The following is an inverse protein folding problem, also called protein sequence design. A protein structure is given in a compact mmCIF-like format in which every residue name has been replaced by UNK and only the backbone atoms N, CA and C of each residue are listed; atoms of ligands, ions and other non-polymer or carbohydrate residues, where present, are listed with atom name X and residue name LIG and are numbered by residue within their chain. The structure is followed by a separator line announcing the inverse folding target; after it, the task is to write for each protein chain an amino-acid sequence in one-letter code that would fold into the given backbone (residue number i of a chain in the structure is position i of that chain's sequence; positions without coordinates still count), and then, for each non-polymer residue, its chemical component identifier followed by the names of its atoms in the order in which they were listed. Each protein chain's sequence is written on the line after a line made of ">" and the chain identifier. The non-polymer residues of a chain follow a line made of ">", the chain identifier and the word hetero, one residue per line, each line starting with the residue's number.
data_IF_159851221676
#
_entry.id   IF_159851221676
#
_cell.length_a   1.000
_cell.length_b   1.000
_cell.length_c   1.000
_cell.angle_alpha   90.00
_cell.angle_beta   90.00
_cell.angle_gamma   90.00
#
_symmetry.space_group_name_H-M   'P 1'
#
loop_
_entity.id
_entity.type
_entity.pdbx_description
1 polymer ?
#
# COMPACT_ATOMS: atom_id res chain seq x y z
N UNK A 1 17.20 8.84 -15.70
CA UNK A 1 15.84 8.08 -15.15
C UNK A 1 15.81 7.97 -13.89
N UNK A 2 16.67 7.14 -13.43
CA UNK A 2 16.46 6.91 -11.53
C UNK A 2 16.30 8.36 -10.91
N UNK A 3 16.94 9.05 -10.60
CA UNK A 3 17.15 10.17 -10.31
C UNK A 3 16.16 11.42 -10.03
N UNK A 4 15.78 11.61 -11.37
CA UNK A 4 14.82 12.50 -12.02
C UNK A 4 13.05 11.61 -11.20
N UNK A 5 13.18 10.55 -11.80
CA UNK A 5 11.82 9.65 -11.64
C UNK A 5 11.56 9.42 -9.82
N UNK A 6 12.71 9.48 -9.12
CA UNK A 6 12.51 9.72 -7.52
C UNK A 6 12.32 10.65 -7.03
N UNK A 7 13.08 11.63 -7.67
CA UNK A 7 12.46 12.81 -7.42
C UNK A 7 11.20 13.86 -7.44
N UNK A 8 10.33 13.03 -8.65
CA UNK A 8 9.16 13.59 -9.39
C UNK A 8 8.37 12.60 -7.81
N UNK A 9 8.89 11.42 -8.11
CA UNK A 9 7.83 10.47 -7.06
C UNK A 9 7.87 11.23 -6.08
N UNK A 10 8.78 11.23 -5.35
CA UNK A 10 8.41 11.11 -3.75
C UNK A 10 8.56 12.64 -3.24
N UNK A 11 9.29 13.74 -3.89
CA UNK A 11 9.34 15.25 -3.86
C UNK A 11 10.77 15.31 -2.82
N UNK A 12 11.54 14.17 -2.55
CA UNK A 12 12.68 14.16 -2.11
C UNK A 12 13.76 13.48 -3.03
N UNK A 13 15.04 14.46 -2.13
CA UNK A 13 15.85 13.60 -3.39
C UNK A 13 16.64 12.05 -2.99
N UNK A 14 16.76 11.23 -3.34
CA UNK A 14 17.55 10.14 -3.46
C UNK A 14 18.50 9.78 -2.22
N UNK A 15 19.19 10.53 -2.39
CA UNK A 15 20.42 10.28 -1.10
C UNK A 15 19.27 10.82 0.17
N UNK A 16 18.45 11.40 1.04
CA UNK A 16 17.51 11.71 1.99
C UNK A 16 16.36 10.25 2.08
N UNK A 17 16.31 9.52 1.20
CA UNK A 17 15.58 8.44 1.04
C UNK A 17 16.06 7.04 1.56
N UNK A 18 15.81 5.93 2.15
CA UNK A 18 15.92 4.96 2.79
C UNK A 18 16.53 4.35 1.44
N UNK A 19 17.66 3.25 2.28
CA UNK A 19 18.16 2.53 1.15
C UNK A 19 17.02 1.09 0.82
N UNK A 20 16.17 0.74 1.60
CA UNK A 20 14.65 0.14 1.29
C UNK A 20 14.09 0.55 -0.18
N UNK A 21 14.18 1.97 -0.36
CA UNK A 21 13.45 2.64 -1.60
C UNK A 21 13.93 2.54 -2.44
N UNK A 22 15.18 2.62 -2.98
CA UNK A 22 16.06 2.53 -3.80
C UNK A 22 16.34 1.00 -4.60
N UNK A 23 16.69 0.37 -2.93
CA UNK A 23 16.86 -1.84 -2.94
C UNK A 23 15.36 -1.56 -3.98
N UNK A 24 14.49 -1.26 -4.27
CA UNK A 24 13.27 -1.73 -4.66
C UNK A 24 13.45 -2.01 -6.25
N UNK A 25 14.12 -1.41 -6.82
CA UNK A 25 14.83 -1.38 -8.76
C UNK A 25 15.81 -2.44 -8.11
N UNK A 26 15.66 -3.83 -9.36
CA UNK A 26 16.98 -4.58 -8.92
C UNK A 26 18.19 -4.08 -10.21
N UNK A 27 19.19 -3.55 -9.43
CA UNK A 27 20.45 -3.28 -10.80
C UNK A 27 20.47 -4.77 -10.91
N UNK A 28 20.33 -4.96 -12.17
CA UNK A 28 20.99 -6.58 -12.99
C UNK A 28 21.97 -6.73 -13.98
N UNK A 29 22.63 -7.45 -13.90
CA UNK A 29 24.27 -7.73 -14.82
C UNK A 29 23.73 -8.44 -15.87
N UNK A 30 22.57 -9.16 -15.83
CA UNK A 30 21.80 -10.27 -16.93
C UNK A 30 20.82 -9.40 -17.42
N UNK A 31 20.05 -10.11 -18.82
CA UNK A 31 19.53 -9.99 -19.85
C UNK A 31 17.91 -10.85 -19.26
N UNK A 32 17.49 -10.79 -18.08
CA UNK A 32 16.34 -10.72 -17.56
C UNK A 32 15.51 -9.78 -17.33
N UNK A 33 14.13 -9.91 -18.38
CA UNK A 33 13.13 -8.99 -19.14
C UNK A 33 12.75 -8.88 -17.56
N UNK A 34 12.49 -9.62 -16.24
CA UNK A 34 11.68 -9.19 -15.76
C UNK A 34 11.86 -8.57 -13.96
N UNK A 35 10.74 -7.82 -14.32
CA UNK A 35 11.03 -6.51 -13.12
C UNK A 35 11.42 -7.64 -11.49
N UNK A 36 10.40 -8.46 -11.46
CA UNK A 36 10.38 -9.16 -9.76
C UNK A 36 11.15 -10.58 -10.55
N UNK A 37 11.58 -11.22 -9.43
CA UNK A 37 12.36 -12.66 -9.41
C UNK A 37 11.65 -13.79 -8.84
N UNK A 38 10.57 -13.55 -8.60
CA UNK A 38 9.21 -14.65 -8.05
C UNK A 38 9.22 -15.08 -9.10
N UNK A 39 8.93 -16.82 -9.26
CA UNK A 39 8.38 -17.80 -10.02
C UNK A 39 6.59 -17.33 -10.02
N UNK A 40 6.36 -16.94 -9.42
CA UNK A 40 4.33 -16.84 -9.71
C UNK A 40 4.85 -15.07 -9.84
N UNK A 41 3.85 -14.81 -10.77
CA UNK A 41 3.76 -13.49 -10.93
C UNK A 41 2.26 -13.27 -11.60
N UNK A 42 1.10 -13.35 -11.05
CA UNK A 42 -0.31 -13.38 -11.53
C UNK A 42 -1.16 -12.21 -11.00
N UNK A 43 -2.05 -11.62 -11.70
CA UNK A 43 -3.24 -10.82 -10.86
C UNK A 43 -4.51 -11.38 -10.83
N UNK A 44 -5.25 -10.89 -9.65
CA UNK A 44 -6.83 -11.69 -9.79
C UNK A 44 -7.44 -11.36 -11.11
N UNK A 45 -7.93 -12.92 -11.98
CA UNK A 45 -8.68 -12.68 -12.79
C UNK A 45 -9.66 -11.80 -13.13
N UNK A 46 -10.70 -11.29 -11.87
CA UNK A 46 -11.47 -10.35 -12.11
C UNK A 46 -11.39 -9.07 -10.81
N UNK A 47 -9.98 -8.54 -10.93
CA UNK A 47 -9.56 -7.75 -9.65
C UNK A 47 -9.48 -8.00 -8.56
N UNK A 48 -8.91 -7.09 -8.10
CA UNK A 48 -8.87 -7.40 -6.52
C UNK A 48 -10.13 -7.11 -5.48
N UNK A 49 -11.15 -6.21 -5.98
CA UNK A 49 -12.27 -6.38 -5.51
C UNK A 49 -13.20 -7.39 -5.36
N UNK A 50 -12.75 -8.02 -6.27
CA UNK A 50 -13.81 -9.56 -6.46
C UNK A 50 -13.03 -10.54 -5.64
N UNK A 51 -11.27 -10.67 -5.29
CA UNK A 51 -10.84 -11.34 -4.73
C UNK A 51 -11.39 -10.80 -2.97
N UNK A 52 -10.98 -9.67 -2.86
CA UNK A 52 -11.23 -9.11 -1.09
C UNK A 52 -12.91 -9.88 -0.82
N UNK A 53 -13.82 -9.15 -1.64
CA UNK A 53 -15.54 -9.82 -1.36
C UNK A 53 -15.34 -11.42 -1.70
N UNK A 54 -14.76 -12.45 -2.42
CA UNK A 54 -14.54 -13.97 -2.40
C UNK A 54 -13.83 -13.96 -0.77
N UNK A 55 -12.99 -13.51 -0.12
CA UNK A 55 -12.43 -14.02 0.87
C UNK A 55 -12.90 -12.98 2.30
N UNK A 56 -14.11 -12.46 1.97
CA UNK A 56 -14.57 -11.98 3.23
C UNK A 56 -16.45 -12.65 3.16
N UNK A 57 -16.69 -13.44 2.17
CA UNK A 57 -18.30 -13.73 2.07
C UNK A 57 -18.45 -14.70 2.81
N UNK A 58 -17.72 -14.91 4.01
CA UNK A 58 -18.29 -15.79 5.11
C UNK A 58 -19.54 -14.99 6.02
N UNK A 59 -20.25 -15.44 6.38
CA UNK A 59 -21.76 -15.29 7.14
C UNK A 59 -20.94 -15.02 8.74
N UNK A 60 -19.91 -15.62 8.67
CA UNK A 60 -19.06 -15.08 10.50
C UNK A 60 -18.20 -13.80 9.80
N UNK A 61 -18.10 -13.33 8.87
CA UNK A 61 -17.66 -11.89 9.03
C UNK A 61 -18.50 -11.04 8.77
N UNK A 62 -18.83 -9.80 9.57
CA UNK A 62 -19.82 -8.73 9.31
C UNK A 62 -18.47 -7.50 8.90
N UNK A 63 -19.01 -7.13 7.88
CA UNK A 63 -18.63 -5.86 6.96
C UNK A 63 -19.45 -4.91 7.25
N UNK A 64 -18.74 -3.58 7.15
CA UNK A 64 -19.08 -2.19 8.07
C UNK A 64 -18.88 -1.03 6.69
N UNK A 65 -19.55 -0.80 6.06
CA UNK A 65 -18.97 -0.17 4.68
C UNK A 65 -19.37 1.50 5.22
N UNK A 66 -18.99 2.45 4.68
CA UNK A 66 -18.45 3.96 5.10
C UNK A 66 -18.60 4.40 6.72
N UNK A 67 -17.92 3.76 7.17
CA UNK A 67 -17.74 3.92 8.42
C UNK A 67 -16.49 4.44 8.73
N UNK A 68 -16.49 5.13 9.16
CA UNK A 68 -15.25 6.05 10.14
C UNK A 68 -14.61 5.03 11.48
N UNK A 69 -13.36 4.24 11.70
CA UNK A 69 -13.10 4.32 12.82
C UNK A 69 -13.25 4.74 13.88
N UNK A 70 -12.51 5.70 13.53
CA UNK A 70 -12.20 7.61 14.85
C UNK A 70 -13.71 7.89 14.96
N UNK A 71 -15.00 7.82 14.32
CA UNK A 71 -16.22 7.87 15.08
C UNK A 71 -16.69 6.81 15.77
N UNK A 72 -16.12 5.65 15.97
CA UNK A 72 -17.14 4.62 16.81
C UNK A 72 -15.42 4.07 17.78
N UNK A 73 -14.56 4.32 17.50
CA UNK A 73 -13.24 3.98 18.28
C UNK A 73 -13.60 4.01 19.59
N UNK A 74 -13.96 4.86 19.98
CA UNK A 74 -14.46 4.65 21.57
C UNK A 74 -15.86 3.68 22.13
N UNK A 75 -16.18 3.13 21.13
CA UNK A 75 -17.81 2.67 21.76
C UNK A 75 -17.20 0.96 20.86
N UNK A 76 -16.11 1.05 20.59
CA UNK A 76 -15.88 -0.01 20.09
C UNK A 76 -15.46 -1.45 21.33
N UNK A 77 -15.97 -2.64 21.62
CA UNK A 77 -15.52 -3.99 22.27
C UNK A 77 -15.62 -4.69 21.74
N UNK A 78 -14.06 -5.36 22.24
CA UNK A 78 -13.46 -7.10 21.48
C UNK A 78 -13.67 -7.54 22.57
N UNK A 79 -13.52 -9.04 22.35
CA UNK A 79 -13.50 -10.29 23.06
C UNK A 79 -12.42 -10.28 23.06
N UNK A 80 -11.26 -10.54 22.57
CA UNK A 80 -10.11 -11.44 22.09
C UNK A 80 -9.16 -10.19 21.57
N UNK A 81 -9.19 -9.48 20.86
CA UNK A 81 -8.25 -8.66 19.84
C UNK A 81 -8.60 -7.79 19.33
N UNK A 82 -8.11 -6.80 19.19
CA UNK A 82 -8.17 -5.76 17.66
C UNK A 82 -7.03 -5.66 16.90
N UNK A 83 -7.24 -5.30 15.94
CA UNK A 83 -6.02 -5.33 14.96
C UNK A 83 -6.81 -4.31 13.82
N UNK A 84 -5.22 -3.09 14.37
CA UNK A 84 -5.94 -1.93 13.43
C UNK A 84 -5.04 -1.63 12.49
N UNK A 85 -5.28 -1.09 11.25
CA UNK A 85 -4.74 -1.11 9.74
C UNK A 85 -4.13 0.01 9.28
N UNK A 86 -4.64 1.20 9.76
CA UNK A 86 -4.45 2.53 9.66
C UNK A 86 -3.45 3.08 10.30
N UNK A 87 -3.02 4.42 9.84
CA UNK A 87 -1.95 5.38 10.39
C UNK A 87 -1.65 5.54 12.06
N UNK A 88 -0.51 4.98 12.31
CA UNK A 88 0.09 5.16 13.85
C UNK A 88 -0.42 6.41 14.43
N UNK A 89 0.33 6.93 13.35
CA UNK A 89 0.26 8.87 14.57
C UNK A 89 -1.07 9.55 14.38
N UNK A 90 -2.41 9.47 13.27
CA UNK A 90 -3.91 9.30 14.00
C UNK A 90 -4.75 8.52 14.55
N UNK A 91 -3.89 7.19 15.18
CA UNK A 91 -4.22 6.26 16.30
C UNK A 91 -4.50 6.97 17.45
N UNK A 92 -3.03 7.48 17.54
CA UNK A 92 -2.70 8.21 18.62
C UNK A 92 -2.23 9.56 19.07
N UNK A 93 -3.79 10.41 18.13
CA UNK A 93 -4.56 11.36 18.21
C UNK A 93 -2.98 12.80 17.85
N UNK A 94 -2.23 12.29 16.79
CA UNK A 94 -0.84 12.92 16.54
C UNK A 94 0.26 13.46 17.89
N UNK A 95 -0.36 12.76 18.67
CA UNK A 95 0.71 13.18 20.13
C UNK A 95 2.02 13.37 19.94
N UNK A 96 2.90 13.00 18.76
CA UNK A 96 4.58 13.15 18.39
C UNK A 96 4.78 14.44 17.17
N UNK A 97 3.47 14.17 16.68
CA UNK A 97 3.30 15.16 15.45
C UNK A 97 2.77 13.58 13.86
N UNK A 98 2.41 14.79 12.81
CA UNK A 98 2.36 13.68 11.61
C UNK A 98 3.69 12.91 11.06
N UNK A 99 3.32 11.91 10.51
CA UNK A 99 4.29 11.66 9.39
C UNK A 99 3.64 11.32 8.42
N UNK A 100 4.83 11.89 7.39
CA UNK A 100 4.89 12.63 6.27
C UNK A 100 4.56 10.62 4.98
N UNK A 101 3.61 11.37 4.19
CA UNK A 101 3.04 10.16 3.74
C UNK A 101 3.23 10.90 1.78
N UNK A 102 3.31 10.24 0.89
CA UNK A 102 3.05 10.46 -1.01
C UNK A 102 1.70 9.57 -0.97
N UNK A 103 1.10 10.37 -1.93
CA UNK A 103 -0.38 10.35 -2.40
C UNK A 103 0.29 10.33 -4.28
N UNK A 104 -1.19 9.80 -4.84
CA UNK A 104 -1.48 9.96 -6.22
C UNK A 104 -2.98 10.50 -6.45
N UNK A 105 -2.96 11.38 -7.16
CA UNK A 105 -3.94 11.60 -8.04
C UNK A 105 -3.84 11.10 -9.13
N UNK A 106 -5.26 10.21 -9.50
CA UNK A 106 -5.60 9.46 -10.72
C UNK A 106 -6.26 9.96 -11.97
N UNK A 107 -5.93 10.30 -12.78
CA UNK A 107 -6.62 10.73 -13.90
C UNK A 107 -7.07 9.87 -14.77
N UNK A 108 -8.53 9.14 -15.04
CA UNK A 108 -8.85 8.46 -16.11
C UNK A 108 -9.11 8.97 -17.52
N UNK A 109 -8.54 8.41 -19.06
CA UNK A 109 -8.97 8.22 -19.67
C UNK A 109 -9.27 6.88 -20.33
N UNK A 110 -10.86 7.17 -21.37
CA UNK A 110 -11.40 6.44 -22.00
C UNK A 110 -11.19 6.78 -23.23
N UNK A 111 -10.74 5.77 -24.07
CA UNK A 111 -10.65 5.06 -25.53
C UNK A 111 -11.26 4.35 -26.66
N UNK A 112 -11.81 4.92 -27.80
CA UNK A 112 -12.56 3.85 -28.45
C UNK A 112 -11.87 2.93 -29.11
N UNK A 113 -10.63 2.25 -28.97
CA UNK A 113 -9.51 1.61 -29.57
C UNK A 113 -9.31 0.19 -28.30
N UNK A 114 -9.19 -0.70 -28.73
CA UNK A 114 -8.85 -1.96 -28.18
C UNK A 114 -7.62 -2.09 -26.98
N UNK A 115 -6.36 -1.08 -27.76
CA UNK A 115 -5.21 -0.29 -26.99
C UNK A 115 -4.73 0.44 -27.50
N UNK A 116 -3.98 1.41 -26.50
CA UNK A 116 -3.18 2.53 -26.98
C UNK A 116 -1.58 2.35 -26.80
N UNK A 117 -1.19 2.07 -25.65
CA UNK A 117 0.20 1.34 -25.14
C UNK A 117 0.53 0.40 -25.71
N UNK A 118 1.65 0.20 -26.10
CA UNK A 118 2.61 -1.12 -26.35
C UNK A 118 2.42 -1.87 -25.00
N UNK A 119 2.64 -1.28 -23.99
CA UNK A 119 2.94 -2.18 -22.61
C UNK A 119 1.95 -1.51 -21.72
N UNK A 120 2.11 -2.67 -20.28
CA UNK A 120 1.04 -1.75 -19.45
C UNK A 120 1.09 -0.87 -18.62
N UNK A 121 2.60 -0.65 -18.75
CA UNK A 121 2.63 0.84 -18.08
C UNK A 121 4.14 1.95 -18.33
N UNK A 122 4.23 2.73 -18.69
CA UNK A 122 5.25 3.82 -19.65
C UNK A 122 5.54 4.91 -18.01
N UNK A 123 6.36 5.17 -17.89
CA UNK A 123 6.96 5.87 -16.25
C UNK A 123 7.53 7.27 -17.45
N UNK A 124 7.79 8.24 -16.81
CA UNK A 124 8.16 9.60 -17.33
C UNK A 124 8.68 10.65 -16.17
N UNK A 125 9.92 10.02 -16.03
CA UNK A 125 10.80 10.57 -15.49
C UNK A 125 10.90 12.47 -14.99
N UNK A 126 10.84 12.79 -16.42
CA UNK A 126 11.47 14.37 -17.33
C UNK A 126 10.00 15.39 -17.54
N UNK A 127 10.10 14.40 -18.82
CA UNK A 127 8.38 15.14 -19.02
C UNK A 127 7.28 14.82 -18.26
N UNK A 128 5.83 16.00 -18.72
CA UNK A 128 5.15 15.38 -17.88
C UNK A 128 4.61 15.97 -16.29
N UNK A 129 3.96 16.26 -15.97
CA UNK A 129 3.37 16.27 -14.43
C UNK A 129 3.00 15.04 -13.94
N UNK A 130 2.61 14.22 -14.55
CA UNK A 130 2.40 13.03 -13.91
C UNK A 130 3.82 11.60 -13.95
N UNK A 131 3.84 10.79 -12.95
CA UNK A 131 4.89 9.80 -13.52
C UNK A 131 4.61 8.85 -14.34
N UNK A 132 3.55 8.21 -14.33
CA UNK A 132 3.30 7.14 -15.03
C UNK A 132 2.00 7.09 -15.91
N UNK A 133 1.98 6.62 -17.02
CA UNK A 133 0.47 6.41 -17.30
C UNK A 133 0.06 4.66 -17.57
N UNK A 134 -0.80 4.40 -17.12
CA UNK A 134 -0.95 2.74 -17.28
C UNK A 134 -2.34 2.31 -17.86
N UNK A 135 -1.88 1.22 -18.77
CA UNK A 135 -3.21 0.53 -19.20
C UNK A 135 -3.76 -0.84 -18.93
N UNK A 136 -4.34 -1.04 -17.78
CA UNK A 136 -4.91 -2.38 -17.11
C UNK A 136 -5.09 -3.23 -17.62
N UNK A 137 -5.85 -3.01 -18.82
CA UNK A 137 -5.62 -4.41 -19.77
C UNK A 137 -5.14 -5.18 -20.46
N UNK A 138 -4.09 -4.32 -20.94
CA UNK A 138 -2.66 -5.51 -20.79
C UNK A 138 -2.37 -6.25 -19.71
N UNK A 139 -2.65 -6.32 -18.49
CA UNK A 139 -2.63 -7.72 -16.89
C UNK A 139 -3.95 -8.23 -17.50
N UNK A 140 -4.99 -7.76 -17.24
CA UNK A 140 -6.79 -8.29 -16.88
C UNK A 140 -6.75 -9.41 -18.42
N UNK A 141 -6.06 -8.84 -19.40
CA UNK A 141 -6.29 -9.67 -20.62
C UNK A 141 -8.29 -9.20 -20.77
N UNK A 142 -8.65 -8.38 -20.31
CA UNK A 142 -10.12 -8.19 -20.52
C UNK A 142 -10.32 -7.92 -22.33
N UNK A 143 -11.60 -8.67 -23.07
CA UNK A 143 -12.00 -8.05 -24.32
C UNK A 143 -13.08 -7.09 -24.27
N UNK A 144 -12.78 -5.90 -24.74
CA UNK A 144 -13.27 -4.82 -24.90
C UNK A 144 -12.78 -4.12 -26.32
N UNK A 145 -13.81 -3.75 -27.09
CA UNK A 145 -13.29 -2.33 -27.89
C UNK A 145 -12.98 -0.84 -27.47
N UNK A 146 -13.23 -0.71 -26.50
CA UNK A 146 -12.66 0.43 -25.27
C UNK A 146 -11.24 -0.04 -24.42
N UNK A 147 -10.56 1.20 -24.25
CA UNK A 147 -9.35 0.73 -22.84
C UNK A 147 -9.65 2.22 -22.41
N UNK A 148 -8.90 2.26 -21.10
CA UNK A 148 -9.16 3.21 -20.32
C UNK A 148 -7.48 2.71 -20.19
N UNK A 149 -6.78 4.12 -19.89
CA UNK A 149 -5.35 4.63 -19.33
C UNK A 149 -5.73 5.65 -18.04
N UNK A 150 -4.83 4.81 -17.13
CA UNK A 150 -4.77 5.77 -15.59
C UNK A 150 -3.54 6.82 -15.89
N UNK A 151 -3.53 8.05 -15.60
CA UNK A 151 -2.88 8.86 -14.78
C UNK A 151 -2.45 8.88 -13.92
N UNK A 152 -0.88 8.61 -13.04
CA UNK A 152 -0.90 9.05 -12.14
C UNK A 152 0.02 10.42 -11.52
N UNK A 153 -0.69 11.03 -11.30
CA UNK A 153 -0.14 12.41 -10.37
C UNK A 153 0.60 12.31 -8.55
N UNK A 154 2.16 12.14 -8.17
CA UNK A 154 2.38 12.28 -7.12
C UNK A 154 2.00 13.64 -6.28
N UNK A 155 2.00 13.45 -5.23
CA UNK A 155 1.08 14.92 -4.37
C UNK A 155 1.71 14.43 -2.81
N UNK A 156 1.70 15.44 -2.27
CA UNK A 156 1.86 14.93 -0.83
C UNK A 156 0.56 15.58 0.05
N UNK A 157 -0.47 15.68 -0.67
CA UNK A 157 -2.23 15.70 -0.07
C UNK A 157 -3.08 14.66 -0.59
N UNK A 158 -3.58 14.24 0.35
CA UNK A 158 -4.58 13.05 -0.24
C UNK A 158 -4.63 11.83 0.95
N UNK A 159 -5.13 10.76 0.29
CA UNK A 159 -4.80 9.04 0.87
C UNK A 159 -3.19 8.80 1.00
N UNK A 160 -3.54 8.49 2.11
CA UNK A 160 -1.72 7.89 2.30
C UNK A 160 -1.38 6.83 1.83
N UNK A 161 -0.88 6.90 0.54
CA UNK A 161 -0.59 5.77 -0.65
C UNK A 161 1.22 5.46 0.03
N UNK A 162 2.05 6.42 -0.05
CA UNK A 162 3.29 5.58 0.34
C UNK A 162 4.11 6.15 1.59
N UNK A 163 4.43 6.05 2.33
CA UNK A 163 5.36 6.05 3.78
C UNK A 163 6.61 7.18 3.20
N UNK A 164 6.95 8.10 3.45
CA UNK A 164 8.26 8.83 3.54
C UNK A 164 9.55 8.39 4.44
N UNK A 165 9.96 7.09 4.27
CA UNK A 165 10.97 6.74 4.38
C UNK A 165 12.52 7.50 4.79
N UNK A 166 12.41 9.01 4.99
CA UNK A 166 13.53 9.13 5.70
C UNK A 166 14.11 9.27 7.20
N UNK A 167 14.81 10.25 7.52
CA UNK A 167 15.65 9.75 8.90
C UNK A 167 14.65 10.48 9.98
N UNK A 168 13.82 11.60 9.63
CA UNK A 168 13.11 12.40 9.94
C UNK A 168 11.89 11.77 10.61
N UNK A 169 11.24 10.74 9.63
CA UNK A 169 9.78 9.97 9.92
C UNK A 169 10.41 8.43 10.38
N UNK A 170 11.89 8.34 9.84
CA UNK A 170 11.80 6.94 11.08
C UNK A 170 12.05 7.21 12.46
N UNK A 171 13.02 8.12 12.79
CA UNK A 171 13.19 8.43 14.30
C UNK A 171 11.57 8.89 14.71
N UNK A 172 10.29 9.75 13.89
CA UNK A 172 9.13 10.15 14.54
C UNK A 172 8.39 8.97 14.89
N UNK A 173 8.49 7.44 13.83
CA UNK A 173 7.81 6.94 13.91
C UNK A 173 8.31 5.71 14.80
N UNK A 174 9.65 5.47 15.22
CA UNK A 174 10.13 4.85 16.58
C UNK A 174 9.47 5.53 17.54
N UNK A 175 9.24 6.86 18.09
CA UNK A 175 8.57 7.28 18.72
C UNK A 175 7.09 6.75 19.10
N UNK A 176 6.45 6.21 17.78
CA UNK A 176 4.76 5.50 17.77
C UNK A 176 4.72 3.97 18.08
N UNK A 177 6.08 3.50 17.93
CA UNK A 177 6.42 1.72 17.94
C UNK A 177 6.25 1.73 19.15
N UNK A 178 6.49 2.59 20.30
CA UNK A 178 6.99 2.61 21.92
C UNK A 178 5.31 2.40 22.11
N UNK A 179 4.27 3.21 21.46
CA UNK A 179 2.90 3.14 22.26
C UNK A 179 2.36 2.19 21.61
N UNK A 180 2.67 1.98 20.04
CA UNK A 180 2.15 0.49 19.81
C UNK A 180 2.65 -0.56 20.72
N UNK A 181 3.79 -0.86 21.07
CA UNK A 181 3.88 -1.91 22.05
C UNK A 181 3.24 -2.11 23.52
N UNK A 182 2.92 -0.92 23.72
CA UNK A 182 1.61 -0.70 25.09
C UNK A 182 0.71 -0.82 24.67
N UNK A 183 -0.29 -0.97 23.17
CA UNK A 183 -1.29 -1.56 22.89
C UNK A 183 -1.22 -3.04 22.72
N UNK A 184 -0.43 -3.04 22.54
CA UNK A 184 -0.27 -4.78 22.23
C UNK A 184 -0.52 -5.47 23.30
N UNK A 185 -0.07 -4.86 24.83
CA UNK A 185 -0.32 -5.43 25.73
C UNK A 185 -1.90 -5.07 25.99
N UNK A 186 -2.86 -4.76 25.80
CA UNK A 186 -3.90 -4.77 25.77
C UNK A 186 -4.71 -5.41 24.41
N UNK A 187 -3.99 -6.10 23.72
CA UNK A 187 -4.46 -6.90 22.42
C UNK A 187 -4.95 -6.21 21.30
N UNK A 188 -4.13 -4.66 21.19
CA UNK A 188 -4.83 -4.33 20.18
C UNK A 188 -3.45 -4.41 19.31
N UNK A 189 -3.56 -4.81 18.22
CA UNK A 189 -2.01 -5.26 17.34
C UNK A 189 -2.18 -4.03 16.04
N UNK A 190 -1.09 -3.56 15.57
CA UNK A 190 -1.17 -2.99 14.56
C UNK A 190 -0.57 -3.19 13.13
N UNK A 191 -1.18 -3.88 11.99
CA UNK A 191 -0.60 -4.58 11.33
C UNK A 191 -1.28 -3.71 9.64
N UNK A 192 -0.18 -4.10 8.39
CA UNK A 192 -0.68 -3.86 7.23
C UNK A 192 0.52 -2.70 6.65
N UNK A 193 0.12 -2.24 5.95
CA UNK A 193 1.00 -0.74 5.18
C UNK A 193 1.33 0.50 6.06
N UNK A 194 -0.04 1.08 6.17
CA UNK A 194 -0.11 2.16 7.26
C UNK A 194 0.07 1.73 8.21
N UNK A 195 -0.16 0.96 8.76
CA UNK A 195 -0.09 0.93 10.53
C UNK A 195 1.58 0.69 11.07
N UNK A 196 2.29 -0.34 10.00
CA UNK A 196 3.76 -0.51 10.52
C UNK A 196 4.57 0.79 9.26
N UNK A 197 3.79 1.46 9.15
CA UNK A 197 4.92 2.89 8.65
C UNK A 197 5.96 2.31 7.39
N UNK A 198 5.19 1.43 6.51
CA UNK A 198 6.66 0.53 6.11
C UNK A 198 5.77 0.27 4.25
N UNK A 199 6.40 0.83 3.18
CA UNK A 199 6.66 0.28 2.09
C UNK A 199 6.16 -1.21 1.19
N UNK A 200 4.99 -2.20 2.15
CA UNK A 200 5.23 -3.21 1.07
C UNK A 200 3.84 -3.43 0.37
N UNK A 201 4.80 -4.26 -0.42
CA UNK A 201 3.96 -4.71 -1.90
C UNK A 201 2.80 -5.54 -1.19
N UNK A 202 1.85 -6.39 -1.88
CA UNK A 202 0.72 -6.96 -1.55
C UNK A 202 0.91 -8.52 -0.97
N UNK A 203 1.98 -9.05 -1.71
CA UNK A 203 2.52 -10.72 -1.52
C UNK A 203 3.03 -10.37 0.29
N UNK A 204 3.75 -9.46 0.45
CA UNK A 204 4.65 -8.93 1.80
C UNK A 204 3.51 -8.43 2.48
N UNK A 205 2.60 -7.91 2.34
CA UNK A 205 1.39 -7.60 3.28
C UNK A 205 0.69 -8.58 3.91
N UNK A 206 0.12 -9.65 2.39
CA UNK A 206 -0.23 -11.16 3.14
C UNK A 206 0.83 -11.93 4.22
N UNK A 207 1.71 -11.86 4.07
CA UNK A 207 2.67 -12.83 4.34
C UNK A 207 2.93 -12.03 6.09
N UNK A 208 2.59 -10.74 6.32
CA UNK A 208 2.72 -9.90 7.39
C UNK A 208 1.39 -10.53 7.94
N UNK A 209 0.57 -10.42 7.35
CA UNK A 209 -1.12 -11.04 7.86
C UNK A 209 -1.11 -12.05 8.09
N UNK A 210 -0.29 -13.10 7.52
CA UNK A 210 -0.27 -14.53 7.97
C UNK A 210 0.26 -14.33 9.23
N UNK A 211 1.58 -14.18 9.38
CA UNK A 211 2.41 -14.19 10.14
C UNK A 211 1.99 -13.76 11.36
N UNK A 212 1.11 -12.70 11.86
CA UNK A 212 0.30 -12.25 12.63
C UNK A 212 -1.03 -13.23 12.79
N UNK A 213 -1.47 -13.86 12.14
CA UNK A 213 -2.70 -14.29 12.03
C UNK A 213 -2.15 -15.74 13.01
N UNK A 214 -1.03 -16.92 12.82
CA UNK A 214 -0.67 -17.68 13.80
C UNK A 214 -0.02 -17.42 14.65
N UNK A 215 0.67 -16.01 15.20
CA UNK A 215 1.17 -15.70 16.46
C UNK A 215 -0.25 -15.98 17.02
N UNK A 216 -1.41 -15.00 16.54
CA UNK A 216 -2.65 -14.85 17.32
C UNK A 216 -3.11 -16.19 17.80
N UNK A 217 -3.27 -17.16 16.69
CA UNK A 217 -3.80 -18.47 16.59
C UNK A 217 -3.40 -19.04 18.33
N UNK A 218 -1.43 -19.18 18.05
CA UNK A 218 -1.72 -19.60 19.18
C UNK A 218 -1.71 -19.13 20.78
N UNK A 219 -1.95 -18.04 20.64
CA UNK A 219 -2.23 -17.21 21.92
C UNK A 219 -3.36 -17.45 22.63
N UNK A 220 -4.29 -17.33 21.48
CA UNK A 220 -5.85 -17.52 21.77
C UNK A 220 -6.32 -19.21 21.48
N UNK A 221 -5.24 -20.11 21.14
CA UNK A 221 -5.86 -21.39 21.21
C UNK A 221 -7.14 -22.16 22.27
N UNK A 222 -7.79 -22.01 21.68
CA UNK A 222 -9.30 -22.59 22.35
C UNK A 222 -10.02 -21.87 23.57
N UNK A 223 -10.51 -21.03 23.78
CA UNK A 223 -11.38 -21.11 24.60
C UNK A 223 -12.77 -20.51 24.15
#
# INVERSE_FOLDING_TARGET
>A
FYKNYTIKQWDIHPRKLSKEIAGRLPIRFDRNPYYVKEKLRFMPKQGFTKMFKNMTKSTKIKIKLNTDFFKIKKKLKFNYFMIYTGEPDRYFDFKYGKLDWRSLIFKFQNFKKNKIQKCVQYNYPNDYKYTRSVEIKHVTKQKSKFTVISKEYPTSRGEPYYPISDQKNSKLFDKYKKLIVKENKKNIFFEGRLAKYKYFNTDEVIESALSLFYKLKNKYKYR
#
